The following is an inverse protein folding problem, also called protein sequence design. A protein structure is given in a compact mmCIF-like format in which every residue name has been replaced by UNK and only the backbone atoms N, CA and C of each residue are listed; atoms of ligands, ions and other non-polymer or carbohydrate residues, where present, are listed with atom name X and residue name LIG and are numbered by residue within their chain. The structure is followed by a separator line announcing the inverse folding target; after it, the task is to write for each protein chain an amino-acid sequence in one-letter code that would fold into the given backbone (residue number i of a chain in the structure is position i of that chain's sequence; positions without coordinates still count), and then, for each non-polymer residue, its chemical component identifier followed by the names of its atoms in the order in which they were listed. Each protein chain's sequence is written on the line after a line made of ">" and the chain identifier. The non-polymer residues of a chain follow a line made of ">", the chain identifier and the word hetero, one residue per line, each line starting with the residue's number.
data_IF_901435499559
#
_entry.id   IF_901435499559
#
_cell.length_a   1.000
_cell.length_b   1.000
_cell.length_c   1.000
_cell.angle_alpha   90.00
_cell.angle_beta   90.00
_cell.angle_gamma   90.00
#
_symmetry.space_group_name_H-M   'P 1'
#
loop_
_entity.id
_entity.type
_entity.pdbx_description
1 polymer ?
#
# COMPACT_ATOMS: atom_id res chain seq x y z
N UNK A 1 -29.24 -10.72 -12.84
CA UNK A 1 -29.91 -9.81 -11.73
C UNK A 1 -29.07 -10.24 -10.45
N UNK A 2 -28.33 -9.28 -9.65
CA UNK A 2 -27.72 -9.41 -8.38
C UNK A 2 -27.06 -8.66 -7.78
N UNK A 3 -28.04 -7.17 -7.90
CA UNK A 3 -27.58 -6.16 -7.12
C UNK A 3 -27.79 -6.56 -5.37
N UNK A 4 -27.34 -6.31 -4.79
CA UNK A 4 -27.38 -6.42 -3.30
C UNK A 4 -26.26 -5.79 -2.89
N UNK A 5 -26.38 -4.14 -3.71
CA UNK A 5 -25.38 -3.42 -2.44
C UNK A 5 -26.10 -3.09 -0.71
N UNK A 6 -25.25 -3.09 -0.05
CA UNK A 6 -25.36 -3.06 1.56
C UNK A 6 -25.56 -1.54 1.54
N UNK A 7 -25.83 -0.87 1.15
CA UNK A 7 -25.40 0.38 1.16
C UNK A 7 -25.15 0.99 2.65
N UNK A 8 -25.56 0.77 3.55
CA UNK A 8 -25.58 0.91 5.17
C UNK A 8 -24.70 0.39 4.79
N UNK A 9 -23.90 -0.61 4.77
CA UNK A 9 -22.53 -0.59 5.47
C UNK A 9 -21.53 0.27 4.61
N UNK A 10 -22.09 0.26 3.45
CA UNK A 10 -20.89 1.28 2.70
C UNK A 10 -20.85 2.84 3.32
N UNK A 11 -22.51 3.34 3.52
CA UNK A 11 -22.45 4.12 4.78
C UNK A 11 -21.99 4.64 5.97
N UNK A 12 -22.22 3.11 6.78
CA UNK A 12 -21.42 3.18 7.76
C UNK A 12 -20.15 3.16 7.64
N UNK A 13 -19.62 2.45 6.65
CA UNK A 13 -18.04 2.55 6.76
C UNK A 13 -17.42 4.05 6.52
N UNK A 14 -18.07 4.30 5.37
CA UNK A 14 -17.79 6.14 5.33
C UNK A 14 -17.82 6.92 6.61
N UNK A 15 -19.16 6.91 7.52
CA UNK A 15 -19.54 7.37 8.58
C UNK A 15 -17.81 7.37 9.55
N UNK A 16 -17.72 5.27 9.24
CA UNK A 16 -16.60 5.64 10.51
C UNK A 16 -15.41 6.10 9.89
N UNK A 17 -14.97 6.35 8.41
CA UNK A 17 -13.54 6.52 7.99
C UNK A 17 -13.58 8.42 8.08
N UNK A 18 -14.75 9.27 8.25
CA UNK A 18 -15.02 10.83 8.50
C UNK A 18 -14.86 10.62 9.90
N UNK A 19 -15.69 9.60 11.15
CA UNK A 19 -14.80 10.28 12.29
C UNK A 19 -13.75 9.70 12.93
N UNK A 20 -12.62 9.41 12.33
CA UNK A 20 -11.85 9.13 12.51
C UNK A 20 -10.90 9.92 11.90
N UNK A 21 -11.13 10.61 10.49
CA UNK A 21 -10.46 11.74 10.22
C UNK A 21 -10.91 12.79 11.01
N UNK A 22 -11.72 13.36 11.51
CA UNK A 22 -12.58 14.44 12.27
C UNK A 22 -11.42 14.68 13.43
N UNK A 23 -11.88 13.05 14.01
CA UNK A 23 -10.96 13.17 15.56
C UNK A 23 -9.51 13.25 15.07
N UNK A 24 -8.88 13.12 14.09
CA UNK A 24 -7.30 13.53 13.89
C UNK A 24 -7.01 15.08 13.71
N UNK A 25 -8.14 15.52 12.60
CA UNK A 25 -7.96 17.08 12.69
C UNK A 25 -8.48 18.04 13.86
N UNK A 26 -9.26 17.81 14.50
CA UNK A 26 -10.05 18.25 15.50
C UNK A 26 -9.99 17.92 16.98
N UNK A 27 -9.13 16.81 17.12
CA UNK A 27 -8.69 16.41 18.38
C UNK A 27 -7.30 16.08 18.83
N UNK A 28 -6.95 17.16 19.89
CA UNK A 28 -5.36 17.33 20.22
C UNK A 28 -4.94 16.16 20.56
N UNK A 29 -6.11 15.70 21.50
CA UNK A 29 -6.06 14.14 22.85
C UNK A 29 -5.39 13.12 21.57
N UNK A 30 -6.04 12.93 20.61
CA UNK A 30 -5.96 12.10 18.84
C UNK A 30 -4.78 12.19 18.76
N UNK A 31 -4.43 13.36 18.04
CA UNK A 31 -3.06 13.44 17.63
C UNK A 31 -1.94 13.62 18.17
N UNK A 32 -1.97 13.85 19.06
CA UNK A 32 -0.62 13.73 20.57
C UNK A 32 -0.69 12.28 20.86
N UNK A 33 -1.79 11.50 21.01
CA UNK A 33 -1.79 9.86 21.40
C UNK A 33 -1.14 9.55 20.39
N UNK A 34 -1.42 9.29 19.13
CA UNK A 34 -0.95 9.35 17.25
C UNK A 34 0.51 9.37 17.57
N UNK A 35 0.92 10.98 17.49
CA UNK A 35 2.29 11.03 17.74
C UNK A 35 3.30 10.29 18.46
N UNK A 36 2.80 10.46 20.01
CA UNK A 36 3.75 9.69 21.14
C UNK A 36 3.46 7.94 20.86
N UNK A 37 2.51 7.17 20.49
CA UNK A 37 3.01 6.07 19.87
C UNK A 37 3.56 5.63 18.73
N UNK A 38 3.32 6.64 17.74
CA UNK A 38 4.21 6.26 16.67
C UNK A 38 5.85 6.52 16.73
N UNK A 39 6.43 7.73 17.72
CA UNK A 39 7.18 7.97 18.19
C UNK A 39 8.20 6.81 19.12
N UNK A 40 7.40 6.60 20.25
CA UNK A 40 7.92 5.39 21.41
C UNK A 40 7.76 3.81 20.53
N UNK A 41 6.48 3.89 19.91
CA UNK A 41 6.42 1.98 19.48
C UNK A 41 6.71 1.99 18.06
N UNK A 42 7.44 2.89 16.97
CA UNK A 42 7.32 2.36 15.77
C UNK A 42 7.31 1.52 14.64
N UNK A 43 7.91 0.59 14.78
CA UNK A 43 7.59 -0.41 14.30
C UNK A 43 6.10 -1.53 14.96
N UNK A 44 5.57 -1.19 16.13
CA UNK A 44 4.14 -1.66 16.32
C UNK A 44 3.13 -0.80 16.31
N UNK A 45 3.50 0.34 15.88
CA UNK A 45 2.50 1.47 15.05
C UNK A 45 2.73 1.29 13.82
N UNK A 46 3.47 0.88 12.91
CA UNK A 46 3.49 0.29 11.60
C UNK A 46 2.71 -0.60 11.40
N UNK A 47 3.05 -1.99 12.10
CA UNK A 47 2.11 -3.19 12.05
C UNK A 47 0.64 -2.60 12.19
N UNK A 48 0.48 -2.16 13.03
CA UNK A 48 -1.17 -1.71 13.25
C UNK A 48 -1.46 -0.67 12.11
N UNK A 49 -0.82 0.23 11.72
CA UNK A 49 -1.14 1.00 10.51
C UNK A 49 -1.34 0.39 9.46
N UNK A 50 -0.21 -0.47 8.67
CA UNK A 50 -0.63 -1.24 7.83
C UNK A 50 -1.86 -2.83 7.41
N UNK A 51 -1.70 -3.71 9.00
CA UNK A 51 -2.65 -4.04 9.47
C UNK A 51 -3.88 -3.62 9.00
N UNK A 52 -4.35 -2.84 9.27
CA UNK A 52 -5.55 -2.20 9.20
C UNK A 52 -6.01 -1.42 8.22
N UNK A 53 -5.00 -0.63 7.22
CA UNK A 53 -5.22 0.44 6.11
C UNK A 53 -4.97 -0.60 4.84
N UNK A 54 -4.03 -1.27 4.96
CA UNK A 54 -3.64 -1.89 3.81
C UNK A 54 -4.99 -3.04 3.80
N UNK A 55 -5.05 -3.92 4.66
CA UNK A 55 -6.30 -4.68 4.31
C UNK A 55 -7.74 -4.06 4.52
N UNK A 56 -8.10 -2.78 4.63
CA UNK A 56 -9.24 -2.22 4.60
C UNK A 56 -9.23 -1.69 3.08
N UNK A 57 -7.91 -1.19 2.02
CA UNK A 57 -7.81 -1.06 0.71
C UNK A 57 -7.97 -2.05 0.05
N UNK A 58 -7.87 -3.48 0.49
CA UNK A 58 -7.97 -5.04 -0.49
C UNK A 58 -9.06 -5.11 -0.15
N UNK A 59 -10.08 -4.82 0.75
CA UNK A 59 -11.45 -5.07 1.29
C UNK A 59 -12.87 -4.40 0.21
N UNK A 60 -11.84 -2.65 0.22
CA UNK A 60 -12.37 -1.61 -0.40
C UNK A 60 -12.40 -2.39 -1.81
N UNK A 61 -10.93 -2.71 -2.92
CA UNK A 61 -11.17 -3.30 -4.09
C UNK A 61 -11.84 -4.08 -4.19
N UNK A 62 -12.36 -5.08 -3.58
CA UNK A 62 -13.26 -6.24 -3.37
C UNK A 62 -14.51 -5.94 -3.68
N UNK A 63 -14.70 -4.68 -2.74
CA UNK A 63 -16.13 -4.35 -2.72
C UNK A 63 -16.71 -3.29 -3.83
N UNK A 64 -15.47 -2.59 -4.33
CA UNK A 64 -16.11 -2.16 -6.03
C UNK A 64 -15.89 -3.15 -7.11
N UNK A 65 -15.11 -3.77 -7.15
CA UNK A 65 -15.21 -5.04 -8.17
C UNK A 65 -16.08 -5.85 -8.21
N UNK A 66 -16.76 -6.55 -6.89
CA UNK A 66 -17.06 -7.96 -6.95
C UNK A 66 -18.85 -7.64 -5.55
N UNK A 67 -18.63 -6.15 -5.20
CA UNK A 67 -20.12 -6.03 -4.59
C UNK A 67 -19.70 -6.39 -2.82
N UNK A 68 -19.03 -7.31 -2.96
CA UNK A 68 -18.69 -8.20 -1.99
C UNK A 68 -17.46 -7.30 -0.76
N UNK A 69 -17.29 -6.67 0.63
CA UNK A 69 -16.46 -6.07 1.04
C UNK A 69 -15.35 -7.26 1.58
N UNK A 70 -16.28 -8.61 1.43
CA UNK A 70 -15.31 -9.98 2.17
C UNK A 70 -15.49 -10.92 1.14
N UNK A 71 -15.34 -11.74 -0.17
CA UNK A 71 -15.64 -12.16 -0.41
C UNK A 71 -15.44 -13.91 0.11
N UNK A 72 -15.80 -15.31 0.12
CA UNK A 72 -15.81 -16.20 0.55
C UNK A 72 -14.09 -16.57 0.01
N UNK A 73 -13.31 -16.86 0.90
CA UNK A 73 -11.90 -17.28 1.36
C UNK A 73 -10.91 -15.93 1.30
N UNK A 74 -11.98 -14.80 1.23
CA UNK A 74 -10.83 -13.58 1.40
C UNK A 74 -9.71 -13.54 2.63
N UNK A 75 -9.74 -13.93 3.61
CA UNK A 75 -9.06 -14.40 5.07
C UNK A 75 -8.38 -13.06 5.51
N UNK A 76 -9.40 -12.12 5.58
CA UNK A 76 -9.32 -10.64 6.40
C UNK A 76 -8.27 -10.71 7.75
N UNK A 77 -8.27 -12.12 8.48
CA UNK A 77 -7.31 -11.96 9.77
C UNK A 77 -5.82 -12.22 9.45
N UNK A 78 -6.04 -13.57 8.61
CA UNK A 78 -4.56 -13.52 8.36
C UNK A 78 -3.60 -12.61 7.38
N UNK A 79 -4.67 -12.06 6.33
CA UNK A 79 -4.20 -10.64 5.49
C UNK A 79 -4.13 -9.59 6.33
N UNK A 80 -4.42 -8.98 7.83
CA UNK A 80 -3.65 -8.40 8.30
C UNK A 80 -3.08 -8.57 8.60
N UNK A 81 -2.51 -9.95 9.07
CA UNK A 81 -1.31 -10.29 10.31
C UNK A 81 0.05 -9.99 9.36
N UNK A 82 -0.25 -10.54 7.42
CA UNK A 82 0.76 -10.67 6.54
C UNK A 82 0.73 -9.01 6.49
N UNK A 83 0.00 -8.05 5.98
CA UNK A 83 0.22 -6.58 5.37
C UNK A 83 1.01 -6.11 7.38
N UNK A 84 0.53 -6.49 8.45
CA UNK A 84 1.52 -6.00 9.26
C UNK A 84 2.52 -6.11 9.63
N UNK A 85 3.14 -7.56 9.22
CA UNK A 85 4.40 -8.15 9.55
C UNK A 85 5.34 -7.04 8.37
N UNK A 86 4.57 -6.82 7.04
CA UNK A 86 5.18 -6.19 6.03
C UNK A 86 4.99 -4.70 6.48
N UNK A 87 4.41 -3.83 7.06
CA UNK A 87 3.90 -2.79 7.51
C UNK A 87 5.74 -2.30 8.88
N UNK A 88 6.01 -3.68 9.23
CA UNK A 88 7.21 -3.68 10.37
C UNK A 88 8.32 -3.37 9.06
N UNK A 89 8.52 -3.81 8.33
CA UNK A 89 9.61 -4.02 7.05
C UNK A 89 9.70 -2.67 6.66
N UNK A 90 8.49 -2.18 5.63
CA UNK A 90 8.02 -0.78 5.14
C UNK A 90 8.81 0.46 6.32
N UNK A 91 7.78 0.23 7.81
CA UNK A 91 9.17 1.35 8.84
C UNK A 91 10.27 1.20 8.76
N UNK A 92 10.89 -0.06 8.67
CA UNK A 92 12.39 -0.14 8.57
C UNK A 92 13.22 0.65 7.89
N UNK A 93 12.51 0.05 6.59
CA UNK A 93 12.82 0.62 5.25
C UNK A 93 13.01 2.00 5.00
N UNK A 94 11.83 2.51 5.46
CA UNK A 94 11.72 4.17 5.55
C UNK A 94 12.76 4.55 6.55
N UNK A 95 13.10 4.32 7.77
CA UNK A 95 14.15 4.98 8.01
C UNK A 95 15.42 5.05 7.72
N UNK A 96 15.90 3.27 7.25
CA UNK A 96 16.92 3.39 6.37
C UNK A 96 17.04 3.93 4.95
N UNK A 97 16.17 4.52 4.62
CA UNK A 97 16.39 5.20 3.25
C UNK A 97 16.40 6.76 3.22
N UNK A 98 15.72 6.84 4.57
CA UNK A 98 15.29 8.66 4.95
C UNK A 98 16.56 8.72 5.37
N UNK A 99 17.71 8.19 5.87
CA UNK A 99 19.26 8.39 6.79
C UNK A 99 20.39 8.01 4.95
N UNK A 100 20.26 6.83 4.55
CA UNK A 100 21.06 6.43 3.80
C UNK A 100 20.79 7.57 1.92
N UNK A 101 19.76 8.03 1.74
CA UNK A 101 19.79 8.05 0.36
C UNK A 101 20.29 9.72 0.59
N UNK A 102 20.14 10.70 1.41
CA UNK A 102 20.82 12.04 1.84
C UNK A 102 21.70 11.60 1.88
N UNK A 103 22.82 10.69 2.73
CA UNK A 103 24.04 10.50 2.92
C UNK A 103 24.72 9.82 1.48
N UNK A 104 23.89 9.41 1.02
CA UNK A 104 24.62 9.33 -0.84
C UNK A 104 24.82 10.47 -1.27
N UNK A 105 23.54 11.42 -1.73
CA UNK A 105 23.44 12.79 -1.92
C UNK A 105 24.89 13.34 -1.64
N UNK A 106 25.14 13.18 -0.45
CA UNK A 106 25.90 14.01 0.51
C UNK A 106 27.61 13.57 -0.26
N UNK A 107 27.83 12.39 -0.24
CA UNK A 107 28.67 11.63 -1.10
C UNK A 107 29.12 11.94 -2.64
N UNK A 108 27.87 12.53 -3.31
CA UNK A 108 28.08 13.29 -4.60
C UNK A 108 28.33 14.72 -4.86
N UNK A 109 28.59 15.76 -3.26
CA UNK A 109 28.72 17.22 -3.23
C UNK A 109 27.84 17.74 -3.06
N UNK A 110 26.89 16.67 -2.57
CA UNK A 110 25.42 17.78 -2.03
C UNK A 110 25.44 17.79 -0.37
N UNK A 111 25.43 18.78 -0.10
CA UNK A 111 26.73 19.01 1.74
C UNK A 111 24.94 19.26 2.45
N UNK A 112 24.26 20.31 1.27
CA UNK A 112 22.65 20.24 2.25
C UNK A 112 21.89 19.14 1.97
N UNK A 113 21.91 17.85 1.60
CA UNK A 113 21.14 17.17 1.40
C UNK A 113 20.61 16.32 2.70
N UNK A 114 21.37 16.59 3.64
CA UNK A 114 21.57 15.57 5.55
C UNK A 114 20.12 16.29 5.87
N UNK A 115 20.21 17.47 5.84
CA UNK A 115 19.10 18.65 6.46
C UNK A 115 18.11 18.21 5.96
N UNK A 116 17.62 18.45 4.56
CA UNK A 116 16.70 18.93 3.63
C UNK A 116 15.20 18.22 4.01
N UNK A 117 15.44 17.00 4.64
CA UNK A 117 14.13 16.46 4.95
C UNK A 117 13.77 17.21 6.20
N UNK A 118 14.23 17.92 7.18
CA UNK A 118 13.58 18.35 8.35
C UNK A 118 13.75 19.80 8.00
N UNK A 119 14.29 20.54 6.82
CA UNK A 119 14.06 21.60 6.65
C UNK A 119 12.84 22.68 6.17
N UNK A 120 12.71 23.34 5.50
CA UNK A 120 11.28 23.96 4.91
C UNK A 120 11.23 23.71 3.66
N UNK A 121 9.45 23.69 2.73
CA UNK A 121 9.27 23.36 2.05
C UNK A 121 10.13 23.93 0.78
N UNK A 122 10.86 23.11 -0.47
CA UNK A 122 11.44 23.84 -1.33
C UNK A 122 12.42 23.04 -2.19
N UNK A 123 12.74 23.58 -3.27
CA UNK A 123 13.39 22.25 -4.10
C UNK A 123 14.32 20.85 -3.41
N UNK A 124 15.75 22.02 -2.55
CA UNK A 124 16.69 21.01 -1.85
C UNK A 124 15.29 19.83 -1.27
N UNK A 125 14.99 20.06 -0.31
CA UNK A 125 13.45 19.03 0.40
C UNK A 125 12.98 17.98 -0.46
N UNK A 126 12.73 18.87 -1.96
CA UNK A 126 11.89 17.88 -3.01
C UNK A 126 13.05 16.84 -3.49
N UNK A 127 14.38 17.71 -3.78
CA UNK A 127 15.36 16.68 -4.34
C UNK A 127 15.81 15.57 -3.85
N UNK A 128 15.62 15.85 -2.17
CA UNK A 128 15.93 14.71 -1.09
C UNK A 128 14.99 13.80 -1.06
N UNK A 129 13.75 14.10 -1.05
CA UNK A 129 12.33 13.54 -0.91
C UNK A 129 12.12 12.32 -1.81
N UNK A 130 12.74 13.11 -3.25
CA UNK A 130 12.64 12.11 -4.43
C UNK A 130 13.96 11.34 -4.59
N UNK A 131 14.96 11.73 -3.72
CA UNK A 131 15.86 10.12 -3.79
C UNK A 131 16.02 9.43 -2.85
N UNK A 132 15.24 9.56 -1.77
CA UNK A 132 14.40 8.71 -0.46
C UNK A 132 14.08 7.26 -1.53
N UNK A 133 12.96 8.29 -2.28
CA UNK A 133 11.65 7.57 -3.11
C UNK A 133 12.33 6.65 -4.25
N UNK A 134 13.22 7.55 -4.83
CA UNK A 134 14.01 6.58 -5.92
C UNK A 134 14.31 5.42 -5.12
N UNK A 135 15.19 5.77 -4.32
CA UNK A 135 16.31 4.71 -3.53
C UNK A 135 15.59 3.58 -3.03
N UNK A 136 14.60 3.57 -1.97
CA UNK A 136 13.65 2.71 -1.77
C UNK A 136 12.56 1.95 -2.40
N UNK A 137 12.38 2.62 -3.87
CA UNK A 137 11.35 1.87 -4.20
C UNK A 137 12.13 0.89 -5.91
N UNK A 138 13.27 1.42 -5.97
CA UNK A 138 14.52 0.41 -6.72
C UNK A 138 14.98 -0.53 -6.22
N UNK A 139 15.29 -0.42 -4.68
CA UNK A 139 16.41 -1.53 -4.23
C UNK A 139 15.56 -2.18 -2.95
N UNK A 140 14.53 -1.75 -2.22
CA UNK A 140 13.37 -2.33 -1.85
C UNK A 140 12.50 -2.71 -2.03
N UNK A 141 11.20 -2.22 -2.51
CA UNK A 141 10.18 -2.32 -2.86
C UNK A 141 9.83 -3.93 -4.18
N UNK A 142 11.07 -3.79 -5.11
CA UNK A 142 11.00 -5.15 -6.13
C UNK A 142 10.71 -6.22 -4.96
N UNK A 143 11.88 -6.53 -4.29
CA UNK A 143 12.12 -7.23 -3.49
C UNK A 143 10.85 -7.75 -2.54
N UNK A 144 10.09 -6.71 -1.75
CA UNK A 144 8.72 -6.45 -0.95
C UNK A 144 7.68 -6.82 -1.78
N UNK A 145 7.53 -6.51 -2.65
CA UNK A 145 6.42 -7.03 -3.68
C UNK A 145 6.42 -8.25 -4.15
N UNK A 146 7.68 -8.90 -4.20
CA UNK A 146 7.30 -10.42 -5.06
C UNK A 146 7.06 -11.03 -3.39
N UNK A 147 7.77 -10.80 -2.42
CA UNK A 147 7.51 -11.53 -1.03
C UNK A 147 6.21 -11.32 -0.45
N UNK A 148 5.63 -10.02 -1.12
CA UNK A 148 4.24 -10.10 -0.70
C UNK A 148 2.96 -11.09 -1.68
N UNK A 149 3.37 -10.61 -2.58
CA UNK A 149 3.07 -12.17 -3.57
C UNK A 149 2.81 -12.94 -3.03
N UNK A 150 3.93 -13.40 -2.83
CA UNK A 150 4.68 -14.89 -2.41
C UNK A 150 3.37 -15.52 -1.71
N UNK A 151 3.08 -13.97 -0.45
CA UNK A 151 2.30 -14.50 0.96
C UNK A 151 1.03 -14.78 0.54
N UNK A 152 0.19 -13.64 -0.67
CA UNK A 152 -0.68 -13.60 -1.33
C UNK A 152 -1.37 -15.04 -1.42
N UNK A 153 -0.38 -15.78 -2.76
CA UNK A 153 -0.71 -17.21 -2.81
C UNK A 153 -0.55 -17.79 -2.16
N UNK A 154 0.17 -17.79 -1.10
CA UNK A 154 0.13 -18.91 0.33
C UNK A 154 -0.92 -18.78 0.86
N UNK A 155 -1.73 -17.31 1.43
CA UNK A 155 -2.98 -17.49 1.81
C UNK A 155 -3.94 -17.84 0.85
N UNK A 156 -4.04 -17.59 -0.35
CA UNK A 156 -4.98 -18.47 -2.00
C UNK A 156 -4.87 -19.87 -1.89
N UNK A 157 -3.80 -20.74 -1.45
CA UNK A 157 -3.64 -21.86 -1.32
C UNK A 157 -4.51 -22.54 -0.18
N UNK A 158 -4.80 -21.31 1.04
CA UNK A 158 -5.34 -22.33 2.23
C UNK A 158 -6.94 -21.66 2.13
N UNK A 159 -7.03 -20.95 1.07
CA UNK A 159 -8.53 -20.34 1.08
C UNK A 159 -8.75 -19.46 2.38
N UNK A 160 -7.16 -18.50 2.78
CA UNK A 160 -7.72 -17.82 3.81
C UNK A 160 -8.27 -17.74 5.03
N UNK A 161 -8.19 -19.29 4.94
CA UNK A 161 -8.35 -19.93 6.80
C UNK A 161 -7.08 -19.38 7.63
N UNK A 162 -6.74 -19.59 8.92
CA UNK A 162 -5.81 -19.14 9.49
C UNK A 162 -4.77 -19.99 9.86
N UNK A 163 -5.25 -21.64 9.32
CA UNK A 163 -4.09 -22.34 9.59
C UNK A 163 -2.83 -21.43 8.35
N UNK A 164 -3.30 -20.86 7.25
CA UNK A 164 -1.84 -20.39 6.28
C UNK A 164 -0.92 -19.49 7.41
N UNK A 165 -1.67 -19.38 8.66
CA UNK A 165 -0.34 -18.36 9.72
C UNK A 165 0.68 -19.40 10.25
N UNK A 166 -0.06 -20.71 10.31
CA UNK A 166 0.97 -21.57 11.07
C UNK A 166 1.48 -22.36 10.49
N UNK A 167 1.73 -22.61 8.76
CA UNK A 167 2.34 -23.32 8.05
C UNK A 167 2.77 -22.68 7.26
N UNK A 168 4.44 -23.02 7.31
CA UNK A 168 5.58 -22.27 6.61
C UNK A 168 5.25 -22.51 4.72
N UNK A 169 5.01 -21.38 4.40
CA UNK A 169 5.02 -20.70 3.04
C UNK A 169 6.14 -21.54 2.38
N UNK A 170 6.03 -22.33 0.97
CA UNK A 170 7.46 -23.06 0.33
C UNK A 170 7.32 -22.23 -0.79
N UNK A 171 8.31 -20.94 -0.74
CA UNK A 171 8.93 -20.33 -1.78
C UNK A 171 8.76 -20.39 -2.90
N UNK A 172 9.66 -21.47 -3.36
CA UNK A 172 10.48 -22.07 -5.02
C UNK A 172 8.85 -22.44 -4.98
N UNK A 173 7.74 -23.11 -4.95
CA UNK A 173 6.90 -23.19 -5.40
C UNK A 173 6.01 -22.17 -5.57
N UNK A 174 5.71 -21.59 -4.77
CA UNK A 174 5.25 -20.08 -5.14
C UNK A 174 5.40 -19.32 -6.05
N UNK A 175 6.92 -19.25 -5.99
CA UNK A 175 7.50 -18.31 -7.23
C UNK A 175 7.42 -18.64 -7.91
N UNK A 176 7.28 -19.89 -8.67
CA UNK A 176 7.25 -20.55 -9.63
C UNK A 176 5.63 -20.06 -10.36
N UNK A 177 4.71 -20.07 -9.39
CA UNK A 177 3.30 -19.67 -9.69
C UNK A 177 3.20 -18.56 -9.63
N UNK A 178 4.00 -17.30 -9.72
CA UNK A 178 3.73 -16.07 -10.11
C UNK A 178 3.78 -15.91 -11.28
N UNK A 179 2.16 -15.31 -12.22
CA UNK A 179 2.52 -14.46 -13.30
C UNK A 179 3.47 -13.27 -13.41
N UNK A 180 4.97 -13.97 -14.29
CA UNK A 180 6.15 -13.17 -13.76
C UNK A 180 5.64 -11.71 -15.40
N UNK A 181 5.09 -12.17 -15.87
CA UNK A 181 4.71 -10.78 -17.34
C UNK A 181 3.72 -9.61 -16.71
N UNK A 182 3.17 -10.34 -15.87
CA UNK A 182 2.28 -9.28 -15.28
C UNK A 182 2.45 -8.93 -13.95
N UNK A 183 3.42 -9.46 -13.27
CA UNK A 183 4.31 -8.66 -12.19
C UNK A 183 5.63 -8.22 -12.50
N UNK A 184 6.40 -8.52 -13.86
CA UNK A 184 7.40 -7.28 -14.27
C UNK A 184 6.49 -6.26 -14.76
N UNK A 185 5.52 -6.30 -15.70
CA UNK A 185 5.20 -5.04 -16.56
C UNK A 185 4.27 -4.12 -15.05
N UNK A 186 3.28 -4.67 -14.98
CA UNK A 186 2.07 -3.83 -14.49
C UNK A 186 3.04 -3.81 -12.46
N UNK A 187 2.99 -4.93 -12.05
CA UNK A 187 3.85 -3.96 -10.65
C UNK A 187 4.85 -3.66 -10.78
N UNK A 188 6.06 -4.51 -11.12
CA UNK A 188 7.34 -3.51 -10.89
C UNK A 188 7.97 -2.70 -11.86
N UNK A 189 6.94 -2.39 -13.12
CA UNK A 189 7.82 -1.37 -14.06
C UNK A 189 6.78 -0.69 -13.76
N UNK A 190 5.68 -0.49 -14.41
CA UNK A 190 4.76 0.55 -14.34
C UNK A 190 4.37 0.99 -12.84
N UNK A 191 4.25 0.03 -11.94
CA UNK A 191 3.57 0.64 -10.78
C UNK A 191 4.20 0.95 -9.54
N UNK A 192 5.98 0.93 -10.01
CA UNK A 192 7.42 1.28 -9.53
C UNK A 192 7.16 2.84 -9.96
N UNK A 193 7.35 3.12 -11.25
CA UNK A 193 7.90 3.96 -12.03
C UNK A 193 6.69 5.62 -11.75
N UNK A 194 5.33 4.91 -11.80
CA UNK A 194 4.28 6.30 -12.93
C UNK A 194 3.32 6.04 -11.22
N UNK A 195 3.54 4.88 -10.54
CA UNK A 195 2.47 5.29 -9.15
C UNK A 195 3.70 5.44 -7.83
N UNK A 196 4.40 4.42 -7.22
CA UNK A 196 5.31 4.19 -6.39
C UNK A 196 6.51 5.28 -6.42
N UNK A 197 6.80 5.37 -7.05
CA UNK A 197 7.98 6.92 -7.35
C UNK A 197 7.50 8.37 -6.58
N UNK A 198 6.09 8.29 -7.65
CA UNK A 198 5.91 9.92 -7.16
C UNK A 198 4.83 9.81 -5.82
N UNK A 199 4.54 8.68 -5.18
CA UNK A 199 3.75 8.99 -4.22
C UNK A 199 4.89 8.56 -3.12
N UNK A 200 5.97 7.54 -3.04
CA UNK A 200 6.74 7.80 -1.87
C UNK A 200 7.45 9.23 -1.95
N UNK A 201 7.79 10.08 -3.17
CA UNK A 201 8.33 11.24 -3.19
C UNK A 201 7.59 12.32 -2.39
N UNK A 202 5.94 11.94 -2.72
CA UNK A 202 5.07 13.45 -1.61
C UNK A 202 4.83 12.58 -0.11
N UNK A 203 5.35 10.97 -0.03
CA UNK A 203 5.45 10.58 1.50
C UNK A 203 6.39 11.39 2.43
N UNK A 204 7.71 11.44 1.67
CA UNK A 204 8.75 11.93 1.93
C UNK A 204 9.13 13.44 2.51
N UNK A 205 8.05 14.10 1.51
CA UNK A 205 7.66 15.51 1.77
C UNK A 205 7.06 15.95 3.28
N UNK A 206 6.06 14.78 3.77
CA UNK A 206 5.54 14.71 5.19
C UNK A 206 6.25 15.02 5.87
N UNK A 207 5.50 15.17 7.28
CA UNK A 207 6.19 14.76 8.66
C UNK A 207 6.25 13.63 9.08
N UNK A 208 7.71 13.51 9.62
CA UNK A 208 8.03 11.73 9.65
C UNK A 208 6.43 10.93 10.19
N UNK A 209 6.00 11.27 11.85
CA UNK A 209 4.91 10.68 11.95
C UNK A 209 4.10 10.36 11.07
N UNK A 210 3.95 10.82 9.91
CA UNK A 210 2.66 10.76 8.95
C UNK A 210 3.09 10.00 7.41
N UNK A 211 4.36 9.42 7.31
CA UNK A 211 4.78 9.00 6.06
C UNK A 211 4.63 7.41 5.98
N UNK A 212 4.58 6.81 7.69
CA UNK A 212 4.07 5.62 7.41
C UNK A 212 2.83 5.24 7.52
N UNK A 213 2.17 6.32 7.82
CA UNK A 213 0.26 6.17 7.91
C UNK A 213 0.02 6.71 6.47
N UNK A 214 0.50 7.43 5.94
CA UNK A 214 0.40 7.81 4.57
C UNK A 214 0.48 6.72 3.17
N UNK A 215 2.11 6.05 3.86
CA UNK A 215 2.30 5.26 2.59
C UNK A 215 1.39 3.65 3.04
N UNK A 216 0.89 3.81 4.22
CA UNK A 216 -0.62 2.50 4.44
C UNK A 216 -1.99 2.41 3.56
N UNK A 217 -2.13 4.05 3.93
CA UNK A 217 -3.15 4.62 3.23
C UNK A 217 -3.12 4.39 1.24
N UNK A 218 -2.09 4.32 0.80
CA UNK A 218 -1.75 4.34 0.05
C UNK A 218 -2.65 3.16 -1.10
N UNK A 219 -2.68 2.13 0.15
CA UNK A 219 -3.30 0.47 -0.69
C UNK A 219 -4.68 0.67 -0.56
N UNK A 220 -5.29 1.78 -0.14
CA UNK A 220 -6.86 1.97 -0.67
C UNK A 220 -6.76 2.94 -2.32
N UNK A 221 -6.21 3.60 -2.08
CA UNK A 221 -5.82 4.46 -3.26
C UNK A 221 -5.80 3.80 -4.26
N UNK A 222 -4.91 2.86 -4.34
CA UNK A 222 -4.76 2.32 -5.67
C UNK A 222 -5.79 1.39 -6.15
N UNK A 223 -6.45 0.55 -4.81
CA UNK A 223 -7.97 -0.22 -4.96
C UNK A 223 -8.97 0.67 -5.87
N UNK A 224 -8.89 2.09 -5.19
CA UNK A 224 -9.69 2.87 -6.14
C UNK A 224 -9.21 3.05 -7.67
N UNK A 225 -8.15 3.00 -8.01
CA UNK A 225 -7.81 3.54 -8.98
C UNK A 225 -7.82 2.67 -10.20
N UNK A 226 -7.59 1.48 -9.61
CA UNK A 226 -7.50 -0.25 -10.49
C UNK A 226 -9.31 -0.12 -10.94
N UNK A 227 -9.98 0.30 -9.79
CA UNK A 227 -11.44 -0.34 -9.67
C UNK A 227 -12.18 0.73 -11.00
N UNK A 228 -12.12 1.70 -10.89
CA UNK A 228 -12.12 2.92 -11.92
C UNK A 228 -11.16 2.34 -13.12
N UNK A 229 -10.43 1.95 -13.42
CA UNK A 229 -9.95 1.97 -14.43
C UNK A 229 -9.97 0.47 -15.10
N UNK A 230 -10.84 -0.67 -14.33
CA UNK A 230 -11.66 -1.65 -14.40
C UNK A 230 -12.66 -1.26 -15.67
N UNK A 231 -13.56 -0.39 -14.33
CA UNK A 231 -14.84 -0.23 -14.57
C UNK A 231 -14.83 0.44 -16.35
N UNK A 232 -14.08 1.59 -17.24
CA UNK A 232 -14.26 1.74 -18.03
C UNK A 232 -13.85 0.93 -19.26
N UNK A 233 -13.26 -0.17 -18.73
CA UNK A 233 -12.51 -1.39 -20.15
C UNK A 233 -13.87 -1.96 -20.25
N UNK A 234 -14.62 -2.25 -18.93
CA UNK A 234 -15.78 -3.04 -19.61
C UNK A 234 -17.20 -2.21 -20.35
N UNK A 235 -17.20 -0.45 -19.90
CA UNK A 235 -17.88 -0.05 -20.53
C UNK A 235 -17.47 0.55 -22.02
N UNK A 236 -15.96 0.05 -22.67
CA UNK A 236 -15.36 0.67 -24.03
C UNK A 236 -15.05 -0.79 -25.08
N UNK A 237 -15.87 -2.08 -24.10
CA UNK A 237 -15.63 -3.22 -25.27
C UNK A 237 -16.75 -2.98 -26.50
N UNK A 238 -16.39 -2.95 -27.74
CA UNK A 238 -17.25 -2.86 -28.75
C UNK A 238 -18.08 -4.62 -29.18
N UNK A 239 -19.41 -4.17 -29.09
CA UNK A 239 -19.95 -5.40 -29.56
C UNK A 239 -19.65 -6.23 -31.27
N UNK A 240 -17.95 -6.81 -31.25
CA UNK A 240 -17.62 -7.00 -32.17
C UNK A 240 -17.05 -8.29 -32.34
N UNK A 241 -18.35 -9.17 -32.10
CA UNK A 241 -18.40 -10.89 -31.85
C UNK A 241 -19.90 -11.23 -32.31
N UNK A 242 -20.25 -10.60 -33.49
CA UNK A 242 -21.32 -11.23 -34.27
C UNK A 242 -21.48 -10.87 -35.94
N UNK A 243 -20.25 -10.89 -36.61
CA UNK A 243 -20.27 -10.43 -37.88
C UNK A 243 -19.42 -11.53 -38.33
N UNK A 244 -19.42 -12.82 -38.33
CA UNK A 244 -18.62 -13.54 -39.16
C UNK A 244 -18.89 -15.00 -38.80
N UNK A 245 -20.17 -15.01 -39.04
CA UNK A 245 -21.37 -16.02 -39.13
C UNK A 245 -22.19 -15.68 -40.23
N UNK A 246 -22.25 -15.77 -41.92
CA UNK A 246 -22.76 -15.21 -42.79
C UNK A 246 -22.26 -15.61 -43.86
#
# INVERSE_FOLDING_TARGET
>A
MKRSPHPLVDLSCLAVCVIIVAAFLFSDTVLRGYLTVTADHPYVAGFCKFALLATFGESLAQRLRSGRWLPEGFGLVPRAVVWGLLGVCITLAFAIFSAGAPAAMKSLGLDWAPAALAGPMGAKKVATAFAVSLTINTMFAPAMMVAHKVADLHLEHYGGRLESLRRMPRPGVLLRAVDWEAMWDIVLFRGVVFFWIPAHTVTFLLPEAFRVLFAAALGAVLGLILAWAGGRRSASAPAAAEADAG
#
